data_IF_026577534594
#
_entry.id   IF_026577534594
#
_cell.length_a   1.000
_cell.length_b   1.000
_cell.length_c   1.000
_cell.angle_alpha   90.00
_cell.angle_beta   90.00
_cell.angle_gamma   90.00
#
_symmetry.space_group_name_H-M   'P 1'
#
loop_
_entity.id
_entity.type
_entity.pdbx_description
1 polymer ?
#
# COMPACT_ATOMS: atom_id res chain seq x y z
N UNK A 1 -8.34 -5.01 8.32
CA UNK A 1 -8.28 -6.20 7.64
C UNK A 1 -8.14 -7.21 7.89
N UNK A 2 -8.67 -8.61 7.71
CA UNK A 2 -8.55 -9.78 8.72
C UNK A 2 -7.66 -10.90 7.66
N UNK A 3 -7.19 -11.51 7.72
CA UNK A 3 -6.59 -12.38 7.18
C UNK A 3 -6.85 -14.00 8.24
N UNK A 4 -7.28 -15.54 7.04
CA UNK A 4 -7.55 -16.36 7.69
C UNK A 4 -6.08 -17.25 7.66
N UNK A 5 -5.66 -17.84 9.22
CA UNK A 5 -5.13 -19.33 8.83
C UNK A 5 -5.51 -20.20 8.53
N UNK A 6 -5.30 -21.20 7.46
CA UNK A 6 -5.51 -22.28 7.20
C UNK A 6 -4.83 -23.41 7.28
N UNK A 7 -3.59 -23.32 7.84
CA UNK A 7 -2.55 -23.83 8.17
C UNK A 7 -1.44 -23.64 8.96
N UNK A 8 -0.99 -24.31 9.82
CA UNK A 8 0.09 -23.65 10.72
C UNK A 8 1.49 -24.89 10.93
N UNK A 9 2.39 -24.52 10.88
CA UNK A 9 3.63 -25.73 11.29
C UNK A 9 4.89 -24.71 11.90
N UNK A 10 5.56 -25.55 12.83
CA UNK A 10 6.82 -25.13 12.81
C UNK A 10 8.37 -25.61 12.73
N UNK A 11 8.56 -25.48 11.72
CA UNK A 11 9.68 -26.23 10.84
C UNK A 11 11.08 -26.38 11.75
N UNK A 12 11.50 -25.42 12.56
CA UNK A 12 12.78 -25.48 13.28
C UNK A 12 12.14 -24.26 14.58
N UNK A 13 12.67 -24.14 15.62
CA UNK A 13 12.90 -23.36 16.90
C UNK A 13 12.74 -21.61 16.35
N UNK A 14 11.78 -21.28 16.82
CA UNK A 14 11.72 -20.00 16.41
C UNK A 14 11.64 -19.14 14.82
N UNK A 15 11.12 -20.16 14.28
CA UNK A 15 10.95 -20.36 12.71
C UNK A 15 8.75 -20.91 12.52
N UNK A 16 7.89 -20.34 11.77
CA UNK A 16 6.89 -20.87 12.07
C UNK A 16 6.76 -20.42 10.30
N UNK A 17 5.55 -21.67 9.78
CA UNK A 17 5.11 -21.40 8.53
C UNK A 17 3.35 -21.14 9.04
N UNK A 18 2.83 -20.33 8.34
CA UNK A 18 1.32 -20.17 8.19
C UNK A 18 1.07 -20.13 6.61
N UNK A 19 -0.12 -21.05 6.64
CA UNK A 19 -0.85 -20.86 4.88
C UNK A 19 -1.97 -20.05 5.32
N UNK A 20 -2.07 -18.98 4.58
CA UNK A 20 -3.35 -17.86 4.53
C UNK A 20 -3.89 -18.13 3.02
N UNK A 21 -5.46 -17.62 3.69
CA UNK A 21 -6.39 -17.57 2.56
C UNK A 21 -5.79 -16.48 1.34
N UNK A 22 -5.68 -15.22 1.57
CA UNK A 22 -4.93 -14.23 0.89
C UNK A 22 -3.68 -13.75 1.25
N UNK A 23 -2.45 -13.71 0.77
CA UNK A 23 -1.14 -12.49 1.41
C UNK A 23 -1.09 -11.33 1.36
N UNK A 24 -2.48 -11.08 0.72
CA UNK A 24 -3.08 -9.23 0.42
C UNK A 24 -1.75 -8.28 0.32
N UNK A 25 -1.00 -7.93 1.11
CA UNK A 25 0.34 -6.60 0.86
C UNK A 25 1.31 -6.77 1.89
N UNK A 26 1.30 -8.31 2.34
CA UNK A 26 2.41 -8.97 3.51
C UNK A 26 3.03 -8.79 2.07
N UNK A 27 4.54 -8.46 2.87
CA UNK A 27 6.00 -8.34 2.57
C UNK A 27 6.97 -8.68 3.30
N UNK A 28 8.12 -9.13 2.90
CA UNK A 28 9.06 -9.46 3.56
C UNK A 28 9.12 -8.33 4.76
N UNK A 29 10.39 -8.56 5.83
CA UNK A 29 10.63 -7.86 6.74
C UNK A 29 9.55 -6.64 7.70
N UNK A 30 8.29 -7.44 7.35
CA UNK A 30 7.22 -6.56 8.34
C UNK A 30 6.81 -7.44 9.63
N UNK A 31 6.42 -6.51 10.43
CA UNK A 31 6.26 -7.81 11.58
C UNK A 31 4.59 -7.45 11.20
N UNK A 32 4.27 -8.79 11.88
CA UNK A 32 2.44 -9.62 11.96
C UNK A 32 2.79 -9.32 13.38
N UNK A 33 1.62 -8.91 13.95
CA UNK A 33 0.94 -9.19 15.22
C UNK A 33 -0.42 -10.29 15.08
N UNK A 34 0.18 -11.50 15.42
CA UNK A 34 -0.73 -12.70 15.63
C UNK A 34 -0.90 -13.42 16.88
N UNK A 35 -2.76 -13.26 17.15
CA UNK A 35 -2.60 -12.99 18.66
C UNK A 35 -1.85 -11.83 19.38
N UNK A 36 -1.18 -12.74 20.53
CA UNK A 36 -0.27 -11.10 21.45
C UNK A 36 1.10 -11.47 21.38
N UNK A 37 1.63 -12.25 19.96
CA UNK A 37 2.98 -11.84 19.34
C UNK A 37 3.00 -11.81 18.79
N UNK A 38 4.64 -10.68 17.98
CA UNK A 38 4.85 -10.23 17.55
C UNK A 38 5.47 -11.05 16.52
N UNK A 39 5.42 -11.53 15.17
CA UNK A 39 6.21 -12.26 14.18
C UNK A 39 7.17 -11.32 12.87
N UNK A 40 7.87 -11.06 12.38
CA UNK A 40 8.70 -10.87 11.78
C UNK A 40 8.31 -11.58 10.49
N UNK A 41 8.03 -10.98 9.03
CA UNK A 41 8.00 -11.73 8.01
C UNK A 41 9.52 -12.33 7.25
N UNK A 42 9.64 -13.19 6.84
CA UNK A 42 10.89 -13.72 6.45
C UNK A 42 10.98 -14.08 4.88
N UNK A 43 9.93 -14.76 4.71
CA UNK A 43 9.43 -14.92 3.28
C UNK A 43 7.98 -15.24 2.75
N UNK A 44 7.95 -15.18 1.71
CA UNK A 44 6.71 -15.36 1.39
C UNK A 44 6.58 -16.41 -0.16
N UNK A 45 6.07 -17.23 -0.36
CA UNK A 45 5.88 -17.83 -1.56
C UNK A 45 4.45 -18.35 -1.73
N UNK A 46 3.33 -17.93 -2.74
CA UNK A 46 2.28 -18.04 -3.17
C UNK A 46 1.61 -17.73 -1.88
N UNK A 47 0.79 -18.46 -0.99
CA UNK A 47 -0.10 -18.48 0.33
C UNK A 47 0.86 -19.10 1.30
N UNK A 48 2.40 -19.02 1.24
CA UNK A 48 2.88 -19.20 2.83
C UNK A 48 3.62 -18.41 2.96
N UNK A 49 3.83 -17.52 4.02
CA UNK A 49 4.28 -17.01 4.70
C UNK A 49 5.03 -18.09 6.20
N UNK A 50 6.44 -17.35 5.59
CA UNK A 50 7.60 -17.61 6.76
C UNK A 50 7.64 -16.70 7.64
N UNK A 51 7.67 -17.07 8.96
CA UNK A 51 7.86 -15.91 10.13
C UNK A 51 8.54 -16.37 10.79
N UNK A 52 9.49 -15.77 11.68
CA UNK A 52 10.39 -15.72 12.91
C UNK A 52 9.90 -14.92 14.02
N UNK A 53 9.76 -15.60 15.00
CA UNK A 53 9.31 -15.33 16.54
C UNK A 53 9.97 -16.27 17.35
N UNK A 54 8.93 -16.00 18.93
CA UNK A 54 9.20 -16.68 19.59
C UNK A 54 8.04 -17.49 20.12
N UNK A 55 6.76 -17.09 19.99
CA UNK A 55 5.91 -18.25 20.64
C UNK A 55 4.82 -18.86 19.35
N UNK A 56 4.75 -19.94 19.70
CA UNK A 56 3.64 -20.88 18.68
C UNK A 56 2.22 -20.28 18.26
N UNK A 57 2.36 -19.82 17.13
CA UNK A 57 0.98 -20.27 16.45
C UNK A 57 -0.39 -20.73 16.86
N UNK A 58 -1.28 -20.15 17.77
CA UNK A 58 -2.25 -20.99 18.00
C UNK A 58 -3.65 -20.36 17.64
N UNK A 59 -3.24 -19.14 16.94
CA UNK A 59 -4.79 -18.56 16.41
C UNK A 59 -5.35 -19.08 15.05
N UNK A 60 -6.32 -18.77 14.45
CA UNK A 60 -6.74 -19.03 13.00
C UNK A 60 -6.91 -17.65 12.24
N UNK A 61 -6.54 -16.25 12.40
CA UNK A 61 -6.47 -15.05 11.94
C UNK A 61 -5.84 -14.14 12.74
N UNK A 62 -5.45 -13.52 12.01
CA UNK A 62 -4.65 -11.64 12.47
C UNK A 62 -5.08 -10.50 11.36
N UNK A 63 -4.67 -9.88 12.04
CA UNK A 63 -4.86 -7.97 11.06
C UNK A 63 -3.91 -7.92 10.47
N UNK A 64 -4.22 -7.47 9.42
CA UNK A 64 -2.83 -6.75 8.50
C UNK A 64 -2.68 -5.33 8.73
N UNK A 65 -1.21 -4.96 8.58
CA UNK A 65 -0.94 -3.97 9.09
C UNK A 65 -1.41 -3.30 8.58
N UNK A 66 -1.43 -1.46 9.12
CA UNK A 66 -2.22 -0.31 9.11
C UNK A 66 -1.54 0.34 7.97
N UNK A 67 -2.28 0.56 6.74
CA UNK A 67 -2.19 1.67 5.46
C UNK A 67 -1.88 3.12 6.13
N UNK A 68 -0.50 3.85 5.94
CA UNK A 68 -0.77 5.00 6.27
C UNK A 68 -1.91 5.97 4.88
N UNK A 69 -2.05 7.07 5.63
CA UNK A 69 -2.75 7.95 3.84
C UNK A 69 -1.70 9.67 4.85
N UNK A 70 -0.98 9.55 3.42
CA UNK A 70 -0.41 11.05 3.03
C UNK A 70 -1.21 11.65 2.18
N UNK A 71 -1.23 12.80 2.57
CA UNK A 71 -1.52 13.81 1.50
C UNK A 71 -0.86 15.71 1.54
N UNK A 72 -0.21 15.68 0.61
CA UNK A 72 0.80 17.10 0.18
C UNK A 72 1.53 17.15 -0.67
N UNK A 73 2.32 18.01 0.00
CA UNK A 73 3.71 18.35 -0.82
C UNK A 73 4.72 17.40 -0.76
N UNK A 74 5.60 16.83 -1.91
CA UNK A 74 7.01 16.32 -1.60
C UNK A 74 7.27 16.53 0.04
N UNK A 75 7.44 18.02 0.24
CA UNK A 75 8.64 18.20 1.21
C UNK A 75 7.45 17.95 2.37
N UNK A 76 6.24 18.04 2.43
CA UNK A 76 5.58 17.75 4.08
C UNK A 76 5.58 16.78 4.11
N UNK A 77 5.50 15.62 3.44
CA UNK A 77 5.48 14.00 3.18
C UNK A 77 6.41 13.75 3.88
N UNK A 78 7.64 14.07 3.28
CA UNK A 78 9.24 13.86 3.71
C UNK A 78 9.53 14.65 5.42
N UNK A 79 9.11 15.52 5.90
CA UNK A 79 9.27 15.96 7.22
C UNK A 79 8.40 15.16 8.07
N UNK A 80 6.84 14.42 7.46
CA UNK A 80 6.17 13.79 8.04
C UNK A 80 6.89 12.35 8.18
N UNK A 81 7.30 11.70 7.20
CA UNK A 81 7.93 10.42 7.89
C UNK A 81 9.09 10.40 8.29
N UNK A 82 10.14 11.41 8.22
CA UNK A 82 11.40 11.66 9.19
C UNK A 82 11.01 12.15 10.69
N UNK A 83 9.97 12.61 11.12
CA UNK A 83 9.43 12.44 12.14
C UNK A 83 8.81 11.30 12.89
N UNK A 84 8.62 10.48 12.13
CA UNK A 84 8.17 9.25 12.43
C UNK A 84 9.52 8.05 12.91
N UNK A 85 9.96 7.50 14.17
CA UNK A 85 10.91 7.07 14.32
C UNK A 85 10.88 5.29 14.18
N UNK A 86 9.71 4.60 13.88
CA UNK A 86 10.00 3.66 13.48
C UNK A 86 9.34 3.12 11.88
N UNK A 87 10.02 2.66 10.78
CA UNK A 87 9.59 1.80 9.86
C UNK A 87 8.23 1.45 10.01
N UNK A 88 7.66 0.65 10.87
CA UNK A 88 6.11 0.19 11.05
C UNK A 88 5.58 1.13 11.09
N UNK A 89 5.22 2.40 11.67
CA UNK A 89 4.92 3.29 11.84
C UNK A 89 5.11 4.48 10.31
N UNK A 90 5.56 4.01 9.15
CA UNK A 90 5.49 4.89 7.97
C UNK A 90 5.04 3.88 6.84
N UNK A 91 5.28 2.67 6.99
CA UNK A 91 4.69 1.72 5.35
C UNK A 91 4.00 0.52 6.52
N UNK A 92 3.58 0.02 5.04
CA UNK A 92 3.08 0.47 3.63
C UNK A 92 2.37 1.67 3.46
N UNK A 93 2.50 2.67 2.76
CA UNK A 93 1.98 4.10 2.62
C UNK A 93 1.23 4.12 1.41
N UNK A 94 -0.28 5.00 1.55
CA UNK A 94 -0.63 5.62 0.00
C UNK A 94 -0.06 7.41 0.45
N UNK A 95 0.46 7.63 -0.53
CA UNK A 95 0.93 8.95 -0.87
C UNK A 95 0.43 9.72 -2.12
N UNK A 96 -1.02 10.70 -1.49
CA UNK A 96 -1.61 11.38 -2.30
C UNK A 96 -0.85 13.18 -3.08
N UNK A 97 -0.49 13.07 -4.30
CA UNK A 97 0.57 14.14 -4.31
C UNK A 97 -0.95 15.48 -4.63
N UNK A 98 -0.34 16.17 -3.83
CA UNK A 98 -1.11 17.27 -3.83
C UNK A 98 -1.75 18.17 -4.84
N UNK A 99 -1.17 18.41 -6.03
CA UNK A 99 -1.16 19.13 -7.00
C UNK A 99 -1.90 17.73 -7.94
N UNK A 100 -3.67 17.88 -8.10
CA UNK A 100 -4.51 17.15 -8.95
C UNK A 100 -5.66 18.06 -9.34
N UNK A 101 -5.98 17.39 -10.82
CA UNK A 101 -6.94 18.65 -11.53
C UNK A 101 -8.45 17.89 -11.03
N UNK A 102 -9.62 18.90 -10.58
CA UNK A 102 -10.58 18.62 -10.65
C UNK A 102 -11.36 19.11 -12.05
N UNK A 103 -12.46 18.59 -12.33
CA UNK A 103 -13.38 18.90 -13.34
C UNK A 103 -14.74 19.00 -12.93
N UNK A 104 -15.51 20.18 -13.28
CA UNK A 104 -16.57 20.37 -12.65
C UNK A 104 -17.88 20.48 -13.70
N UNK A 105 -18.93 19.39 -13.70
CA UNK A 105 -19.39 19.20 -14.62
C UNK A 105 -21.23 19.58 -13.82
N UNK A 106 -21.74 20.74 -14.40
CA UNK A 106 -22.90 21.08 -13.67
C UNK A 106 -23.93 20.74 -14.93
N UNK A 107 -24.21 20.78 -16.53
CA UNK A 107 -24.93 19.80 -16.71
C UNK A 107 -25.38 18.86 -17.12
N UNK A 108 -24.39 18.18 -16.30
CA UNK A 108 -24.46 16.42 -16.87
C UNK A 108 -25.51 15.57 -15.69
N UNK A 109 -26.25 14.82 -15.65
CA UNK A 109 -27.78 14.45 -14.96
C UNK A 109 -26.77 13.66 -13.86
N UNK A 110 -26.06 12.52 -14.43
CA UNK A 110 -25.31 11.75 -13.81
C UNK A 110 -23.86 12.20 -13.00
N UNK A 111 -23.03 13.11 -13.36
CA UNK A 111 -21.63 13.11 -12.38
C UNK A 111 -21.63 14.47 -12.00
N UNK A 112 -21.13 14.45 -10.89
CA UNK A 112 -20.62 16.18 -10.52
C UNK A 112 -19.61 16.20 -10.49
N UNK A 113 -18.58 16.25 -10.77
CA UNK A 113 -17.11 15.95 -10.33
C UNK A 113 -16.37 14.83 -11.19
N UNK A 114 -15.20 15.45 -11.74
CA UNK A 114 -14.20 13.84 -12.48
C UNK A 114 -13.44 14.48 -11.85
N UNK A 115 -12.01 13.50 -11.04
CA UNK A 115 -10.72 14.23 -10.33
C UNK A 115 -9.96 12.89 -10.71
N UNK A 116 -8.99 13.89 -11.98
CA UNK A 116 -7.60 12.83 -11.92
C UNK A 116 -6.17 13.19 -10.79
N UNK A 117 -6.36 11.83 -10.69
CA UNK A 117 -5.63 11.54 -9.02
C UNK A 117 -4.15 10.75 -9.45
N UNK A 118 -3.04 11.24 -8.71
CA UNK A 118 -1.67 10.54 -8.27
C UNK A 118 -1.97 9.95 -7.42
N UNK A 119 -1.70 8.56 -7.06
CA UNK A 119 -1.05 7.99 -5.78
C UNK A 119 -0.29 7.39 -6.29
N UNK A 120 0.87 7.39 -5.34
CA UNK A 120 1.77 6.01 -4.66
C UNK A 120 1.66 5.70 -3.60
N UNK A 121 1.62 4.09 -3.98
CA UNK A 121 1.53 2.75 -3.30
C UNK A 121 3.09 2.47 -2.94
N UNK A 122 3.55 2.51 -1.56
CA UNK A 122 4.87 2.53 -1.30
C UNK A 122 5.62 1.99 0.33
N UNK A 123 6.32 1.39 -0.07
CA UNK A 123 6.92 0.72 0.85
C UNK A 123 8.48 0.71 1.05
N UNK A 124 8.55 0.33 2.58
CA UNK A 124 10.35 0.92 2.69
C UNK A 124 10.99 -0.40 1.76
N UNK A 125 12.32 0.23 1.14
CA UNK A 125 13.09 -0.82 0.37
C UNK A 125 14.88 -0.52 1.19
N UNK A 126 15.62 -1.61 0.66
CA UNK A 126 16.72 -1.99 0.68
C UNK A 126 17.66 -1.50 -0.54
N UNK A 127 17.79 -0.42 -0.96
CA UNK A 127 18.25 0.00 -2.21
C UNK A 127 20.18 -0.39 -2.65
N UNK A 128 20.78 -0.82 -1.56
CA UNK A 128 21.81 -1.22 -1.36
C UNK A 128 22.39 -3.16 -1.59
N UNK A 129 21.02 -4.01 -1.18
CA UNK A 129 21.20 -5.07 -1.51
C UNK A 129 20.35 -5.26 -2.31
N UNK A 130 19.34 -4.87 -2.62
CA UNK A 130 18.10 -5.47 -3.53
C UNK A 130 18.41 -5.56 -4.66
N UNK A 131 18.35 -6.30 -5.87
CA UNK A 131 18.10 -6.45 -6.88
C UNK A 131 16.91 -6.63 -7.70
N UNK A 132 17.07 -6.72 -8.93
CA UNK A 132 15.81 -6.03 -9.81
C UNK A 132 14.76 -6.83 -9.07
N UNK A 133 14.52 -8.39 -9.18
CA UNK A 133 13.93 -9.30 -8.61
C UNK A 133 13.14 -9.08 -7.31
N UNK A 134 13.93 -8.83 -6.25
CA UNK A 134 13.74 -8.52 -4.76
C UNK A 134 12.90 -7.12 -4.69
N UNK A 135 13.06 -6.20 -5.84
CA UNK A 135 12.38 -4.83 -5.87
C UNK A 135 10.97 -5.70 -6.22
N UNK A 136 11.04 -6.23 -7.17
CA UNK A 136 9.51 -7.13 -7.57
C UNK A 136 9.00 -7.54 -6.30
N UNK A 137 9.69 -8.70 -5.70
CA UNK A 137 8.83 -9.43 -5.11
C UNK A 137 8.63 -8.82 -3.75
N UNK A 138 9.53 -8.27 -3.04
CA UNK A 138 9.16 -7.31 -1.70
C UNK A 138 8.56 -6.08 -1.84
N UNK A 139 8.34 -5.39 -2.77
CA UNK A 139 7.53 -4.37 -2.94
C UNK A 139 6.69 -3.85 -3.73
N UNK A 140 7.03 -3.90 -4.81
CA UNK A 140 6.28 -3.59 -6.47
C UNK A 140 4.90 -4.79 -6.46
N UNK A 141 5.11 -5.80 -5.80
CA UNK A 141 3.78 -7.04 -6.52
C UNK A 141 2.96 -7.04 -4.82
N UNK A 142 3.56 -7.08 -3.82
CA UNK A 142 2.67 -6.39 -2.58
C UNK A 142 1.54 -5.23 -2.93
N UNK A 143 2.59 -3.88 -3.63
CA UNK A 143 1.70 -2.53 -3.71
C UNK A 143 0.75 -2.82 -4.91
N UNK A 144 1.47 -3.06 -5.39
CA UNK A 144 0.17 -3.92 -6.77
C UNK A 144 -1.47 -4.21 -6.33
N UNK A 145 -1.32 -5.42 -5.19
CA UNK A 145 -2.38 -6.02 -4.30
C UNK A 145 -2.60 -5.22 -3.65
N UNK A 146 -2.24 -4.19 -2.98
CA UNK A 146 -2.79 -3.03 -2.17
C UNK A 146 -3.67 -1.91 -3.44
N UNK A 147 -3.12 -1.59 -4.50
CA UNK A 147 -3.58 -1.11 -5.18
C UNK A 147 -4.98 -2.09 -5.52
N UNK A 148 -4.82 -3.24 -6.39
CA UNK A 148 -6.14 -3.61 -6.27
C UNK A 148 -6.71 -3.80 -5.12
N UNK A 149 -6.71 -3.53 -4.06
CA UNK A 149 -7.45 -3.52 -3.33
C UNK A 149 -8.24 -2.49 -3.14
N UNK A 150 -7.56 -1.07 -2.79
CA UNK A 150 -8.07 0.15 -3.21
C UNK A 150 -8.99 0.21 -4.32
N UNK A 151 -8.73 -0.25 -5.30
CA UNK A 151 -9.42 -0.08 -6.37
C UNK A 151 -11.26 -1.02 -6.06
N UNK A 152 -10.87 -1.77 -5.57
CA UNK A 152 -11.91 -2.84 -5.81
C UNK A 152 -12.86 -2.06 -4.09
N UNK A 153 -12.46 -1.47 -3.44
CA UNK A 153 -13.20 -1.00 -2.32
C UNK A 153 -13.51 0.47 -2.73
N UNK A 154 -13.10 1.27 -3.58
CA UNK A 154 -13.50 2.70 -4.17
C UNK A 154 -14.63 1.81 -5.18
N UNK A 155 -14.61 0.92 -5.73
CA UNK A 155 -15.89 0.64 -6.97
C UNK A 155 -17.18 0.03 -5.92
N UNK A 156 -16.54 -0.63 -4.54
CA UNK A 156 -18.10 -0.64 -3.93
C UNK A 156 -19.11 0.89 -3.33
N UNK A 157 -18.31 1.90 -3.62
CA UNK A 157 -18.76 3.05 -3.14
C UNK A 157 -19.75 3.67 -3.67
N UNK A 158 -21.26 4.21 -3.40
CA UNK A 158 -22.53 4.62 -4.30
C UNK A 158 -22.08 5.47 -4.98
N UNK A 159 -20.92 6.60 -4.41
CA UNK A 159 -21.00 7.63 -4.96
C UNK A 159 -19.94 7.79 -6.53
N UNK A 160 -19.12 6.34 -6.54
CA UNK A 160 -17.97 6.58 -7.43
C UNK A 160 -18.48 5.48 -8.52
N UNK A 161 -18.11 6.15 -9.42
CA UNK A 161 -18.63 5.42 -11.24
C UNK A 161 -17.20 4.34 -10.76
N UNK A 162 -18.26 3.56 -11.37
CA UNK A 162 -17.18 2.27 -11.77
C UNK A 162 -15.81 2.32 -12.22
N UNK A 163 -14.56 2.09 -11.70
CA UNK A 163 -13.49 2.56 -12.19
C UNK A 163 -12.99 1.14 -13.16
N UNK A 164 -12.23 0.93 -14.14
CA UNK A 164 -12.35 0.01 -15.48
C UNK A 164 -11.06 0.58 -15.97
N UNK A 165 -10.70 1.73 -16.47
CA UNK A 165 -9.62 1.65 -16.12
C UNK A 165 -8.64 2.93 -15.91
N UNK A 166 -7.08 2.38 -15.37
CA UNK A 166 -6.29 2.82 -14.62
C UNK A 166 -4.97 2.80 -15.35
N UNK A 167 -3.67 3.47 -14.97
CA UNK A 167 -2.48 3.24 -15.36
C UNK A 167 -1.69 2.98 -13.86
N UNK A 168 -0.83 2.02 -14.37
CA UNK A 168 -0.01 1.76 -13.12
C UNK A 168 2.04 1.88 -13.44
N UNK A 169 2.76 2.48 -12.99
CA UNK A 169 3.84 2.68 -13.27
C UNK A 169 4.64 2.07 -11.92
N UNK A 170 4.96 1.01 -11.98
CA UNK A 170 6.42 0.51 -11.02
C UNK A 170 7.58 1.23 -10.93
N UNK A 171 8.00 1.96 -9.80
CA UNK A 171 8.75 2.23 -9.22
C UNK A 171 9.95 1.83 -8.08
N UNK A 172 11.15 1.12 -8.53
CA UNK A 172 11.60 0.34 -7.81
C UNK A 172 12.42 1.46 -6.82
N UNK A 173 12.84 2.49 -7.39
CA UNK A 173 13.54 3.40 -6.15
C UNK A 173 12.81 4.71 -6.55
N UNK A 174 11.63 5.16 -5.20
CA UNK A 174 10.91 6.28 -5.79
C UNK A 174 12.12 7.29 -4.94
N UNK A 175 11.26 8.69 -6.01
CA UNK A 175 12.20 9.42 -5.36
C UNK A 175 13.39 10.22 -5.69
N UNK A 176 14.34 8.76 -6.50
CA UNK A 176 15.72 8.97 -6.86
C UNK A 176 15.41 9.70 -7.94
N UNK A 177 17.23 10.78 -8.07
CA UNK A 177 17.11 11.69 -9.78
C UNK A 177 18.72 11.58 -9.49
N UNK A 178 18.84 12.01 -10.92
CA UNK A 178 20.35 12.03 -11.15
C UNK A 178 20.47 13.15 -11.37
N UNK A 179 21.15 13.97 -10.65
CA UNK A 179 21.74 15.70 -10.39
C UNK A 179 22.07 16.18 -11.78
N UNK A 180 22.52 17.53 -12.04
CA UNK A 180 22.89 17.71 -12.76
C UNK A 180 24.67 17.87 -13.01
N UNK A 181 25.34 16.63 -11.82
CA UNK A 181 26.78 16.61 -12.00
C UNK A 181 26.97 14.94 -11.88
N UNK A 182 25.62 14.45 -12.29
CA UNK A 182 25.73 12.67 -12.42
C UNK A 182 25.60 11.85 -11.28
N UNK A 183 25.77 12.83 -10.23
CA UNK A 183 25.09 11.92 -8.63
C UNK A 183 23.65 11.54 -8.35
N UNK A 184 23.35 10.38 -8.08
CA UNK A 184 22.32 10.59 -7.64
C UNK A 184 21.49 10.76 -6.38
N UNK A 185 20.72 11.62 -6.08
CA UNK A 185 19.73 12.16 -5.22
C UNK A 185 18.73 11.68 -5.03
N UNK A 186 18.09 12.05 -3.48
CA UNK A 186 16.60 11.62 -3.13
C UNK A 186 16.42 12.62 -2.75
N UNK A 187 14.80 12.75 -3.09
CA UNK A 187 13.61 13.44 -2.56
C UNK A 187 13.49 13.00 -1.19
N UNK A 188 13.32 11.86 -0.98
CA UNK A 188 13.15 11.32 0.73
C UNK A 188 14.64 11.23 1.49
N UNK A 189 14.38 11.01 2.47
CA UNK A 189 15.31 10.51 3.52
C UNK A 189 14.78 9.07 3.53
N UNK A 190 13.98 8.47 3.55
CA UNK A 190 13.54 7.28 3.67
C UNK A 190 13.80 6.62 2.52
N UNK A 191 13.85 5.32 1.61
CA UNK A 191 14.15 4.89 0.61
C UNK A 191 13.08 4.09 0.75
N UNK A 192 12.29 4.08 -0.49
CA UNK A 192 10.81 4.28 -0.52
C UNK A 192 10.92 3.32 -2.18
N UNK A 193 10.00 2.17 -1.95
CA UNK A 193 9.63 1.64 -3.55
C UNK A 193 8.53 0.95 -3.94
N UNK A 194 7.72 0.99 -5.09
CA UNK A 194 6.62 0.63 -4.87
C UNK A 194 5.38 1.10 -6.32
N UNK A 195 4.61 1.81 -6.12
CA UNK A 195 3.54 1.14 -7.65
C UNK A 195 2.96 3.07 -7.28
N UNK A 196 3.20 3.76 -8.83
CA UNK A 196 2.13 5.16 -8.99
C UNK A 196 0.80 4.32 -9.49
N UNK A 197 -0.16 4.90 -9.07
CA UNK A 197 -1.52 4.42 -9.44
C UNK A 197 -2.22 6.13 -9.96
N UNK A 198 -2.51 6.12 -11.36
CA UNK A 198 -2.80 6.85 -11.99
C UNK A 198 -4.56 7.24 -11.97
N UNK A 199 -5.64 7.40 -12.20
CA UNK A 199 -6.92 6.88 -12.26
C UNK A 199 -7.92 8.51 -12.33
N UNK A 200 -8.71 8.63 -13.52
CA UNK A 200 -9.91 9.73 -13.62
C UNK A 200 -11.02 9.03 -12.39
N UNK A 201 -10.93 9.56 -11.48
CA UNK A 201 -12.54 9.58 -10.40
C UNK A 201 -13.66 10.13 -11.04
N UNK A 202 -14.54 9.76 -11.45
CA UNK A 202 -15.80 10.07 -11.80
C UNK A 202 -16.61 10.13 -10.21
N UNK A 203 -17.28 11.38 -9.39
CA UNK A 203 -18.28 11.20 -8.50
C UNK A 203 -19.48 11.43 -8.99
N UNK A 204 -20.83 10.40 -8.74
CA UNK A 204 -21.86 10.94 -9.13
C UNK A 204 -22.13 11.94 -8.01
N UNK A 205 -23.79 12.54 -8.64
CA UNK A 205 -24.14 13.94 -7.79
C UNK A 205 -24.97 12.81 -6.52
N UNK A 206 -24.73 13.37 -4.98
CA UNK A 206 -25.73 12.82 -4.30
C UNK A 206 -27.14 12.63 -4.72
N UNK A 207 -27.39 11.39 -5.03
CA UNK A 207 -29.31 11.31 -5.28
C UNK A 207 -29.67 11.96 -4.12
N UNK A 208 -30.70 13.03 -4.12
CA UNK A 208 -31.45 13.26 -3.38
C UNK A 208 -32.08 12.34 -2.82
N UNK A 209 -31.92 11.85 -1.30
CA UNK A 209 -32.53 11.07 -0.83
C UNK A 209 -34.12 12.57 -0.44
N UNK A 210 -35.07 12.63 -1.08
CA UNK A 210 -36.07 13.57 -1.04
C UNK A 210 -36.66 13.42 0.57
N UNK A 211 -35.91 13.89 1.47
CA UNK A 211 -36.29 13.95 2.90
C UNK A 211 -37.09 15.33 2.91
N UNK A 212 -38.09 15.53 2.48
CA UNK A 212 -39.17 16.15 3.53
C UNK A 212 -38.90 15.96 4.79
N UNK A 213 -37.88 17.28 5.39
CA UNK A 213 -38.07 17.91 6.56
C UNK A 213 -39.09 18.56 7.03
#
# INVERSE_FOLDING_TARGET
>A
KTVTITATSNPSAGVYTITVDDVKWIQPSIVLSIGNNDYTVSSISGCVITLSGSAAIVVNSFTLPTVYFFHGTVKETNITLTKRQFDTQKTPLVYLLEIFSERFNEDVDEFERVSDLRLFFLTHANFEAWEVDDFYTNSIKPMQRLVQHYIDTLNKQVRVQQIRDYELTNLSRFGVYVNNKGFESTLFEDKLSGVELRISLELRKPTDCGGYC
#
